data_IF_458551509839
#
_entry.id   IF_458551509839
#
_cell.length_a   1.000
_cell.length_b   1.000
_cell.length_c   1.000
_cell.angle_alpha   90.00
_cell.angle_beta   90.00
_cell.angle_gamma   90.00
#
_symmetry.space_group_name_H-M   'P 1'
#
loop_
_entity.id
_entity.type
_entity.pdbx_description
1 polymer ?
#
# COMPACT_ATOMS: atom_id res chain seq x y z
N UNK A 1 -11.09 -21.91 -77.72
CA UNK A 1 -12.08 -20.06 -76.44
C UNK A 1 -12.00 -21.28 -75.33
N UNK A 2 -11.14 -20.43 -74.74
CA UNK A 2 -11.06 -20.72 -73.15
C UNK A 2 -10.15 -19.09 -72.63
N UNK A 3 -11.33 -18.62 -72.35
CA UNK A 3 -10.52 -16.97 -71.46
C UNK A 3 -12.00 -16.72 -70.63
N UNK A 4 -11.60 -17.53 -69.06
CA UNK A 4 -12.57 -16.84 -67.93
C UNK A 4 -11.91 -17.33 -66.75
N UNK A 5 -11.11 -18.14 -66.46
CA UNK A 5 -10.35 -18.22 -65.19
C UNK A 5 -9.95 -17.10 -64.25
N UNK A 6 -9.61 -16.43 -64.91
CA UNK A 6 -8.46 -15.60 -63.82
C UNK A 6 -9.14 -14.26 -63.07
N UNK A 7 -10.61 -13.90 -63.43
CA UNK A 7 -11.26 -13.21 -62.90
C UNK A 7 -11.60 -13.58 -61.80
N UNK A 8 -12.36 -14.81 -61.48
CA UNK A 8 -12.48 -15.36 -60.11
C UNK A 8 -11.61 -15.17 -58.84
N UNK A 9 -10.26 -15.51 -59.32
CA UNK A 9 -9.43 -16.00 -58.41
C UNK A 9 -9.14 -14.27 -57.92
N UNK A 10 -9.15 -13.19 -58.60
CA UNK A 10 -8.80 -11.80 -58.01
C UNK A 10 -9.55 -11.67 -56.75
N UNK A 11 -11.20 -11.85 -57.11
CA UNK A 11 -11.77 -11.37 -55.73
C UNK A 11 -12.00 -12.08 -54.25
N UNK A 12 -11.04 -13.52 -54.80
CA UNK A 12 -10.98 -14.16 -53.53
C UNK A 12 -9.64 -13.69 -52.64
N UNK A 13 -8.79 -13.26 -53.19
CA UNK A 13 -7.79 -12.54 -52.20
C UNK A 13 -8.18 -11.31 -51.85
N UNK A 14 -9.00 -10.76 -52.00
CA UNK A 14 -9.68 -8.93 -51.54
C UNK A 14 -10.25 -9.82 -50.50
N UNK A 15 -11.00 -10.96 -50.55
CA UNK A 15 -12.06 -11.34 -49.05
C UNK A 15 -11.47 -11.71 -48.34
N UNK A 16 -10.12 -12.48 -48.44
CA UNK A 16 -9.24 -13.55 -47.44
C UNK A 16 -8.39 -12.17 -46.61
N UNK A 17 -7.77 -10.77 -47.66
CA UNK A 17 -7.66 -9.60 -46.92
C UNK A 17 -8.35 -9.16 -46.15
N UNK A 18 -9.75 -8.86 -46.44
CA UNK A 18 -10.44 -8.47 -45.26
C UNK A 18 -10.93 -9.44 -44.10
N UNK A 19 -10.72 -10.68 -44.08
CA UNK A 19 -11.17 -11.69 -43.21
C UNK A 19 -9.49 -11.35 -42.20
N UNK A 20 -8.28 -11.29 -42.80
CA UNK A 20 -7.56 -11.26 -42.17
C UNK A 20 -7.55 -9.75 -40.96
N UNK A 21 -7.66 -8.35 -41.72
CA UNK A 21 -8.10 -7.23 -40.91
C UNK A 21 -9.10 -7.20 -40.29
N UNK A 22 -10.03 -8.27 -40.17
CA UNK A 22 -11.18 -8.40 -39.23
C UNK A 22 -10.48 -9.15 -37.73
N UNK A 23 -10.02 -9.97 -38.38
CA UNK A 23 -9.00 -11.37 -37.44
C UNK A 23 -7.98 -10.19 -36.47
N UNK A 24 -7.11 -9.04 -37.19
CA UNK A 24 -6.30 -8.19 -36.67
C UNK A 24 -7.22 -7.66 -35.73
N UNK A 25 -8.21 -6.81 -36.42
CA UNK A 25 -8.86 -5.91 -35.38
C UNK A 25 -9.33 -6.98 -33.57
N UNK A 26 -10.06 -7.89 -34.15
CA UNK A 26 -10.31 -8.41 -32.76
C UNK A 26 -9.14 -9.15 -32.01
N UNK A 27 -8.02 -9.17 -32.82
CA UNK A 27 -7.39 -9.67 -31.86
C UNK A 27 -6.47 -8.80 -31.04
N UNK A 28 -6.49 -7.43 -31.38
CA UNK A 28 -6.36 -5.98 -30.64
C UNK A 28 -6.96 -5.79 -29.10
N UNK A 29 -8.55 -5.79 -29.71
CA UNK A 29 -9.44 -5.66 -28.75
C UNK A 29 -8.90 -6.92 -27.58
N UNK A 30 -8.88 -8.22 -27.85
CA UNK A 30 -8.80 -9.42 -26.68
C UNK A 30 -8.01 -9.38 -26.19
N UNK A 31 -6.38 -8.57 -26.58
CA UNK A 31 -5.53 -8.02 -25.62
C UNK A 31 -5.79 -7.27 -24.61
N UNK A 32 -6.55 -6.00 -25.23
CA UNK A 32 -6.96 -5.07 -24.29
C UNK A 32 -7.50 -5.20 -23.41
N UNK A 33 -8.69 -5.90 -23.44
CA UNK A 33 -9.38 -7.10 -22.48
C UNK A 33 -9.18 -7.41 -21.62
N UNK A 34 -7.87 -8.67 -21.88
CA UNK A 34 -7.17 -9.77 -21.10
C UNK A 34 -6.26 -8.63 -20.05
N UNK A 35 -5.36 -7.42 -20.29
CA UNK A 35 -5.21 -6.73 -19.49
C UNK A 35 -5.68 -5.99 -18.58
N UNK A 36 -7.01 -5.38 -18.94
CA UNK A 36 -7.93 -5.03 -17.67
C UNK A 36 -8.45 -5.75 -16.79
N UNK A 37 -8.46 -6.76 -17.14
CA UNK A 37 -8.69 -8.71 -15.99
C UNK A 37 -7.74 -8.57 -15.14
N UNK A 38 -6.68 -8.95 -15.73
CA UNK A 38 -5.31 -9.13 -14.93
C UNK A 38 -5.16 -8.39 -13.98
N UNK A 39 -5.49 -7.12 -14.14
CA UNK A 39 -5.08 -6.00 -13.19
C UNK A 39 -6.68 -6.24 -12.09
N UNK A 40 -7.59 -5.99 -12.60
CA UNK A 40 -8.51 -6.58 -11.59
C UNK A 40 -8.41 -7.35 -10.51
N UNK A 41 -8.14 -8.71 -11.32
CA UNK A 41 -8.22 -9.66 -10.26
C UNK A 41 -7.35 -9.26 -9.58
N UNK A 42 -5.88 -9.14 -9.53
CA UNK A 42 -4.71 -8.64 -9.13
C UNK A 42 -5.24 -7.63 -7.47
N UNK A 43 -5.96 -6.89 -8.11
CA UNK A 43 -6.63 -5.57 -6.79
C UNK A 43 -7.78 -6.67 -6.28
N UNK A 44 -8.51 -7.45 -6.56
CA UNK A 44 -9.44 -8.38 -6.02
C UNK A 44 -8.51 -9.42 -5.11
N UNK A 45 -7.77 -10.23 -5.65
CA UNK A 45 -6.46 -10.73 -4.85
C UNK A 45 -6.03 -10.15 -3.59
N UNK A 46 -6.14 -8.70 -3.57
CA UNK A 46 -5.27 -7.70 -2.75
C UNK A 46 -6.56 -7.39 -1.21
N UNK A 47 -7.50 -7.00 -2.08
CA UNK A 47 -8.44 -6.99 -1.12
C UNK A 47 -8.77 -7.73 -0.29
N UNK A 48 -9.22 -8.82 -1.14
CA UNK A 48 -9.31 -10.63 -0.37
C UNK A 48 -8.70 -10.60 1.10
N UNK A 49 -7.50 -10.53 0.47
CA UNK A 49 -6.26 -10.40 1.57
C UNK A 49 -6.10 -9.70 2.85
N UNK A 50 -5.97 -8.08 3.03
CA UNK A 50 -6.41 -7.63 3.58
C UNK A 50 -7.64 -7.41 4.66
N UNK A 51 -8.70 -8.29 3.54
CA UNK A 51 -10.35 -8.11 4.65
C UNK A 51 -10.19 -9.06 5.29
N UNK A 52 -9.08 -10.77 4.64
CA UNK A 52 -8.44 -11.71 5.97
C UNK A 52 -7.77 -11.25 7.26
N UNK A 53 -6.87 -10.60 6.44
CA UNK A 53 -5.99 -9.64 7.76
C UNK A 53 -7.15 -9.16 8.79
N UNK A 54 -7.91 -8.30 8.48
CA UNK A 54 -8.44 -7.22 9.31
C UNK A 54 -9.58 -8.56 10.10
N UNK A 55 -10.09 -9.63 9.68
CA UNK A 55 -10.91 -10.84 10.12
C UNK A 55 -10.29 -11.28 11.05
N UNK A 56 -9.04 -11.86 10.74
CA UNK A 56 -8.22 -12.54 11.54
C UNK A 56 -7.51 -11.57 12.84
N UNK A 57 -7.17 -10.23 13.03
CA UNK A 57 -7.32 -8.97 13.85
C UNK A 57 -8.55 -9.18 14.46
N UNK A 58 -9.40 -9.07 14.15
CA UNK A 58 -10.69 -9.45 14.99
C UNK A 58 -11.33 -10.55 16.17
N UNK A 59 -10.86 -11.60 15.14
CA UNK A 59 -10.62 -12.96 15.91
C UNK A 59 -9.63 -12.96 17.09
N UNK A 60 -8.45 -12.08 16.70
CA UNK A 60 -7.71 -12.03 17.94
C UNK A 60 -7.87 -11.23 19.38
N UNK A 61 -8.67 -10.72 18.80
CA UNK A 61 -9.41 -9.31 19.82
C UNK A 61 -10.53 -10.24 20.44
N UNK A 62 -11.19 -11.18 19.82
CA UNK A 62 -12.07 -11.75 20.67
C UNK A 62 -11.94 -12.76 20.72
N UNK A 63 -11.16 -13.60 20.54
CA UNK A 63 -10.44 -14.71 21.01
C UNK A 63 -9.61 -13.79 22.83
N UNK A 64 -9.07 -13.21 22.64
CA UNK A 64 -8.15 -12.50 23.95
C UNK A 64 -9.20 -12.19 25.01
N UNK A 65 -10.77 -11.64 24.46
CA UNK A 65 -12.02 -11.70 25.70
C UNK A 65 -12.73 -12.97 26.23
N UNK A 66 -12.52 -14.00 25.37
CA UNK A 66 -13.77 -14.94 25.70
C UNK A 66 -12.58 -16.17 26.30
N UNK A 67 -11.44 -15.97 26.02
CA UNK A 67 -10.09 -16.96 26.93
C UNK A 67 -9.80 -16.21 28.02
N UNK A 68 -10.06 -14.69 28.49
CA UNK A 68 -9.32 -14.42 28.96
C UNK A 68 -7.35 -14.38 28.72
N UNK A 69 -7.03 -14.62 27.76
CA UNK A 69 -5.77 -15.12 27.30
C UNK A 69 -5.39 -13.86 26.71
N UNK A 70 -3.64 -13.99 26.97
CA UNK A 70 -3.00 -13.14 26.13
C UNK A 70 -2.70 -13.30 24.87
N UNK A 71 -3.06 -13.22 23.77
CA UNK A 71 -3.01 -12.99 22.09
C UNK A 71 -1.93 -12.81 21.17
N UNK A 72 -0.96 -13.31 20.68
CA UNK A 72 -0.23 -12.38 20.26
C UNK A 72 -0.39 -13.02 18.62
N UNK A 73 -0.20 -11.65 17.58
CA UNK A 73 -0.48 -11.72 16.73
C UNK A 73 0.95 -11.60 15.72
N UNK A 74 1.23 -12.36 14.89
CA UNK A 74 2.87 -12.43 14.03
C UNK A 74 2.64 -12.69 12.80
N UNK A 75 3.35 -11.77 12.49
CA UNK A 75 3.44 -11.43 10.65
C UNK A 75 4.90 -12.02 10.36
N UNK A 76 5.11 -12.86 9.67
CA UNK A 76 6.77 -13.28 9.25
C UNK A 76 6.77 -12.89 7.39
N UNK A 77 7.84 -12.21 6.96
CA UNK A 77 7.81 -12.06 5.37
C UNK A 77 8.83 -13.29 5.07
N UNK A 78 8.03 -14.29 4.38
CA UNK A 78 8.92 -15.58 3.85
C UNK A 78 9.28 -15.14 1.84
N UNK A 79 9.67 -16.54 1.31
CA UNK A 79 10.04 -15.85 -0.34
C UNK A 79 8.38 -16.24 -0.78
N UNK A 80 7.35 -17.25 -0.15
CA UNK A 80 6.31 -17.22 -0.74
C UNK A 80 5.26 -16.34 -0.84
N UNK A 81 5.65 -15.09 0.25
CA UNK A 81 4.51 -14.30 0.54
C UNK A 81 4.76 -14.48 2.07
N UNK A 82 3.53 -13.53 2.87
CA UNK A 82 3.47 -13.60 4.12
C UNK A 82 2.51 -14.41 4.99
N UNK A 83 3.50 -14.80 6.29
CA UNK A 83 2.47 -16.11 6.72
C UNK A 83 2.20 -15.12 7.92
N UNK A 84 0.66 -15.67 8.29
CA UNK A 84 0.36 -15.11 9.31
C UNK A 84 0.43 -16.16 11.02
N UNK A 85 0.34 -15.69 11.68
CA UNK A 85 0.56 -16.94 12.90
C UNK A 85 -0.22 -16.11 14.06
N UNK A 86 -1.06 -17.14 14.93
CA UNK A 86 -1.54 -16.40 16.11
C UNK A 86 -1.39 -17.71 17.28
N UNK A 87 -0.98 -17.06 18.21
CA UNK A 87 0.10 -17.86 18.96
C UNK A 87 -0.77 -17.45 20.88
N UNK A 88 -0.89 -17.98 21.67
CA UNK A 88 -1.79 -17.98 22.66
C UNK A 88 -0.78 -18.49 23.85
N UNK A 89 -0.58 -17.72 25.05
CA UNK A 89 0.35 -18.12 26.06
C UNK A 89 -0.24 -19.58 26.92
N UNK A 90 -1.58 -19.57 26.87
CA UNK A 90 -2.16 -20.91 27.52
C UNK A 90 -2.10 -22.33 26.93
N UNK A 91 -1.09 -22.83 27.39
CA UNK A 91 -0.92 -24.22 26.88
C UNK A 91 -2.44 -25.24 26.73
N UNK A 92 -3.37 -25.27 27.16
CA UNK A 92 -4.61 -25.55 27.06
C UNK A 92 -5.66 -25.23 26.34
N UNK A 93 -4.96 -23.48 25.71
CA UNK A 93 -5.89 -22.92 24.60
C UNK A 93 -4.77 -23.29 22.95
N UNK A 94 -3.32 -23.43 23.16
CA UNK A 94 -2.80 -23.92 22.17
C UNK A 94 -3.30 -24.80 21.43
N UNK A 95 -3.70 -26.12 21.76
CA UNK A 95 -4.13 -27.35 21.53
C UNK A 95 -5.63 -26.89 20.98
N UNK A 96 -6.66 -26.56 21.33
CA UNK A 96 -7.49 -25.94 20.47
C UNK A 96 -7.35 -24.85 19.85
N UNK A 97 -6.61 -23.97 19.38
CA UNK A 97 -6.33 -23.18 18.39
C UNK A 97 -5.61 -23.97 17.34
N UNK A 98 -4.38 -24.79 17.71
CA UNK A 98 -4.45 -25.09 16.41
C UNK A 98 -5.45 -25.99 15.89
N UNK A 99 -6.58 -26.56 16.47
CA UNK A 99 -7.68 -27.31 15.77
C UNK A 99 -8.54 -26.49 14.86
N UNK A 100 -8.58 -24.92 15.20
CA UNK A 100 -9.35 -24.30 14.73
C UNK A 100 -8.63 -23.52 13.36
N UNK A 101 -7.56 -23.50 13.88
CA UNK A 101 -6.39 -22.46 13.07
C UNK A 101 -5.56 -23.55 11.89
N UNK A 102 -6.28 -24.95 11.66
CA UNK A 102 -5.37 -25.93 11.04
C UNK A 102 -4.77 -25.24 9.62
N UNK A 103 -4.95 -24.29 8.92
CA UNK A 103 -4.78 -23.34 7.89
C UNK A 103 -4.07 -21.97 8.02
N UNK A 104 -2.85 -22.20 8.11
CA UNK A 104 -2.16 -20.98 8.46
C UNK A 104 -2.23 -19.96 6.98
N UNK A 105 -3.27 -19.05 6.53
CA UNK A 105 -2.86 -18.11 5.22
C UNK A 105 -1.87 -17.86 5.04
N UNK A 106 -1.47 -17.93 4.45
CA UNK A 106 -0.07 -17.61 3.27
C UNK A 106 -0.68 -16.30 2.61
N UNK A 107 -0.64 -14.77 2.50
CA UNK A 107 -0.79 -14.03 1.65
C UNK A 107 0.23 -13.52 0.41
N UNK A 108 0.19 -14.05 -0.91
CA UNK A 108 0.96 -14.02 -1.68
C UNK A 108 0.98 -12.30 -2.40
N UNK A 109 0.07 -11.89 -2.59
CA UNK A 109 -0.40 -10.83 -3.15
C UNK A 109 -0.26 -9.38 -2.51
N UNK A 110 -0.29 -9.57 -0.68
CA UNK A 110 0.48 -9.05 -0.25
C UNK A 110 2.17 -8.93 0.25
N UNK A 111 2.99 -8.23 0.09
CA UNK A 111 4.44 -8.38 -0.22
C UNK A 111 5.20 -7.53 0.95
N UNK A 112 4.47 -6.15 1.40
CA UNK A 112 4.87 -5.60 2.04
C UNK A 112 4.04 -5.37 3.52
N UNK A 113 4.77 -5.52 4.85
CA UNK A 113 4.22 -4.89 5.74
C UNK A 113 4.54 -3.98 6.58
N UNK A 114 4.47 -2.97 7.36
CA UNK A 114 5.13 -2.15 8.12
C UNK A 114 3.84 -1.76 9.22
N UNK A 115 4.40 -1.76 10.35
CA UNK A 115 3.61 -1.58 11.82
C UNK A 115 4.17 -0.12 12.32
N UNK A 116 3.80 0.67 12.16
CA UNK A 116 4.40 2.01 13.36
C UNK A 116 3.63 2.10 14.78
N UNK A 117 4.46 1.84 15.71
CA UNK A 117 3.49 2.10 16.97
C UNK A 117 3.33 3.52 17.19
N UNK A 118 2.60 3.69 18.25
CA UNK A 118 2.83 5.17 18.77
C UNK A 118 4.14 4.91 19.73
N UNK A 119 4.87 4.55 20.11
CA UNK A 119 5.77 3.95 20.98
C UNK A 119 7.36 3.91 20.31
N UNK A 120 7.16 3.93 18.77
CA UNK A 120 8.56 3.85 18.18
C UNK A 120 9.19 2.39 18.18
N UNK A 121 8.66 1.65 18.80
CA UNK A 121 9.47 0.49 19.32
C UNK A 121 10.58 0.11 18.00
N UNK A 122 11.78 -0.57 18.15
CA UNK A 122 12.40 -0.68 17.08
C UNK A 122 12.11 -2.08 16.14
N UNK A 123 11.17 -2.22 15.01
CA UNK A 123 10.49 -3.45 14.86
C UNK A 123 12.01 -3.91 14.02
N UNK A 124 11.37 -5.30 14.06
CA UNK A 124 12.91 -6.39 13.73
C UNK A 124 12.49 -6.61 12.34
N UNK A 125 13.49 -6.17 11.37
CA UNK A 125 12.97 -6.65 10.31
C UNK A 125 12.68 -7.78 9.75
N UNK A 126 11.05 -7.85 8.58
CA UNK A 126 10.55 -8.83 7.84
C UNK A 126 9.79 -10.04 9.54
N UNK A 127 9.87 -9.81 10.11
CA UNK A 127 8.46 -9.72 11.31
C UNK A 127 8.25 -8.86 12.42
N UNK A 128 6.54 -8.63 12.22
CA UNK A 128 5.78 -7.84 13.22
C UNK A 128 4.46 -8.64 13.91
N UNK A 129 5.01 -8.26 15.05
CA UNK A 129 3.90 -8.83 16.18
C UNK A 129 3.43 -7.98 17.12
N UNK A 130 1.95 -8.22 17.13
CA UNK A 130 0.80 -7.36 17.61
C UNK A 130 0.13 -8.31 18.63
N UNK A 131 0.38 -7.56 20.03
CA UNK A 131 -0.06 -8.30 20.96
C UNK A 131 -1.38 -7.58 21.50
N UNK A 132 -2.54 -8.41 21.92
CA UNK A 132 -3.83 -9.04 22.70
C UNK A 132 -3.31 -9.08 24.27
N UNK A 133 -3.62 -8.06 25.42
CA UNK A 133 -3.46 -8.64 26.24
C UNK A 133 -4.79 -8.70 27.27
N UNK A 134 -4.80 -9.70 28.03
CA UNK A 134 -6.05 -9.81 28.36
C UNK A 134 -6.36 -9.20 29.39
N UNK A 135 -5.31 -9.00 30.46
CA UNK A 135 -5.05 -8.06 31.72
C UNK A 135 -5.10 -6.80 31.31
N UNK A 136 -6.28 -6.35 31.51
CA UNK A 136 -6.45 -4.65 31.30
C UNK A 136 -7.04 -4.40 29.73
N UNK A 137 -7.65 -4.98 28.83
CA UNK A 137 -7.78 -4.86 27.54
C UNK A 137 -6.86 -4.29 26.85
N UNK A 138 -5.67 -4.32 27.06
CA UNK A 138 -4.97 -3.66 26.14
C UNK A 138 -4.09 -4.34 25.27
N UNK A 139 -4.35 -3.59 23.49
CA UNK A 139 -4.01 -3.83 22.42
C UNK A 139 -3.11 -3.31 21.89
N UNK A 140 -2.00 -3.60 21.38
CA UNK A 140 -0.97 -2.97 20.28
C UNK A 140 -2.03 -2.22 19.31
N UNK A 141 -1.36 -0.90 20.04
CA UNK A 141 -2.23 0.77 19.17
C UNK A 141 -0.78 1.10 18.17
N UNK A 142 -1.25 1.24 17.03
CA UNK A 142 -0.82 2.10 15.73
C UNK A 142 -1.06 1.89 14.33
N UNK A 143 -0.54 1.74 13.72
CA UNK A 143 -1.07 1.36 12.00
C UNK A 143 -0.43 0.69 11.37
N UNK A 144 -1.06 -0.24 11.08
CA UNK A 144 -0.59 -1.18 10.15
C UNK A 144 -0.86 -1.15 8.84
N UNK A 145 0.10 -1.07 8.01
CA UNK A 145 0.31 -0.48 6.55
C UNK A 145 0.68 -1.76 5.44
N UNK A 146 -0.37 -2.43 4.56
CA UNK A 146 0.10 -3.27 3.94
C UNK A 146 -0.06 -2.67 2.79
N UNK A 147 0.82 -3.84 1.96
CA UNK A 147 1.18 -3.26 0.34
C UNK A 147 1.78 -4.24 -0.36
N UNK A 148 1.05 -4.51 -1.45
CA UNK A 148 1.85 -5.85 -3.07
C UNK A 148 3.26 -4.93 -3.21
N UNK A 149 3.70 -4.06 -3.16
CA UNK A 149 5.05 -3.80 -2.80
C UNK A 149 6.29 -4.31 -2.06
N UNK A 150 7.46 -4.88 -1.87
CA UNK A 150 8.36 -5.37 -0.88
C UNK A 150 8.54 -3.90 -0.42
N UNK A 151 8.65 -3.00 -0.69
CA UNK A 151 9.00 -1.70 0.46
C UNK A 151 7.40 -1.40 0.69
N UNK A 152 7.30 -1.11 2.15
CA UNK A 152 5.70 -0.93 2.75
C UNK A 152 5.98 0.39 3.35
N UNK A 153 7.25 0.83 2.99
CA UNK A 153 7.22 2.61 3.42
C UNK A 153 7.25 3.43 2.27
N UNK A 154 8.30 3.29 1.44
CA UNK A 154 8.09 3.53 0.04
C UNK A 154 7.45 3.21 -0.88
N UNK A 155 6.04 3.01 -0.86
CA UNK A 155 5.27 2.39 -1.54
C UNK A 155 5.57 2.83 -2.92
N UNK A 156 5.82 2.28 -4.45
CA UNK A 156 6.04 2.88 -5.81
C UNK A 156 4.16 3.40 -6.20
N UNK A 157 3.84 4.38 -6.89
CA UNK A 157 2.91 4.73 -7.49
C UNK A 157 1.72 3.70 -8.11
N UNK A 158 1.95 2.33 -8.16
CA UNK A 158 1.46 1.44 -9.29
C UNK A 158 0.98 0.47 -7.90
N UNK A 159 1.41 0.15 -6.61
CA UNK A 159 1.45 -0.33 -5.96
C UNK A 159 -0.12 0.35 -4.86
N UNK A 160 -0.56 -1.19 -4.89
CA UNK A 160 -1.72 -0.71 -3.90
C UNK A 160 -1.58 -0.92 -2.06
N UNK A 161 -2.13 -0.01 -1.60
CA UNK A 161 -1.76 0.26 -0.40
C UNK A 161 -3.13 0.03 0.35
N UNK A 162 -3.45 -0.21 1.97
CA UNK A 162 -4.19 -0.42 2.85
C UNK A 162 -3.52 -0.52 3.99
N UNK A 163 -4.08 0.83 5.06
CA UNK A 163 -4.16 0.96 6.34
C UNK A 163 -5.12 0.66 7.42
N UNK A 164 -4.90 -0.19 8.49
CA UNK A 164 -5.60 -0.89 9.24
C UNK A 164 -4.75 0.00 10.75
N UNK A 165 -6.05 0.77 10.81
CA UNK A 165 -5.72 1.73 12.29
C UNK A 165 -5.97 0.89 13.49
N UNK A 166 -5.22 0.77 14.67
CA UNK A 166 -5.27 0.07 15.69
C UNK A 166 -5.51 1.17 16.62
N UNK A 167 -6.83 1.38 17.16
CA UNK A 167 -6.70 2.46 18.09
C UNK A 167 -7.12 1.84 19.72
N UNK A 168 -6.72 0.34 19.99
CA UNK A 168 -6.81 -0.17 20.95
C UNK A 168 -8.90 -0.65 21.28
N UNK A 169 -8.73 -1.74 22.79
CA UNK A 169 -9.73 -1.63 22.77
C UNK A 169 -10.52 -0.79 23.18
N UNK A 170 -12.39 -0.49 23.11
CA UNK A 170 -12.93 -1.35 22.42
C UNK A 170 -13.60 -1.05 20.70
N UNK A 171 -12.12 -0.31 19.98
CA UNK A 171 -12.49 0.24 18.75
C UNK A 171 -12.83 -0.94 18.02
N UNK A 172 -13.70 -0.93 16.96
CA UNK A 172 -13.87 -1.79 15.64
C UNK A 172 -12.23 -1.56 14.92
N UNK A 173 -12.22 -3.10 14.40
CA UNK A 173 -10.64 -2.80 13.33
C UNK A 173 -11.19 -2.91 12.27
N UNK A 174 -10.86 -2.14 11.79
CA UNK A 174 -11.38 -2.33 10.05
C UNK A 174 -9.92 -1.42 9.50
N UNK A 175 -10.22 -1.85 7.84
CA UNK A 175 -9.34 -1.08 6.82
C UNK A 175 -9.90 0.10 6.17
N UNK A 176 -9.00 0.95 5.87
CA UNK A 176 -8.97 2.29 4.65
C UNK A 176 -8.11 2.24 4.21
N UNK A 177 -8.22 3.25 2.67
CA UNK A 177 -7.84 3.79 2.05
C UNK A 177 -6.33 4.67 2.48
N UNK A 178 -4.98 4.95 2.07
CA UNK A 178 -4.32 5.43 2.87
C UNK A 178 -4.95 7.15 2.69
N UNK A 179 -4.95 7.80 3.90
CA UNK A 179 -5.32 9.43 3.64
C UNK A 179 -4.07 10.53 3.96
N UNK A 180 -3.78 11.28 3.25
CA UNK A 180 -2.72 12.28 3.26
C UNK A 180 -2.79 12.75 5.00
N UNK A 181 -3.42 12.30 5.82
CA UNK A 181 -2.86 12.98 7.06
C UNK A 181 -2.86 11.81 8.22
N UNK A 182 -2.43 10.69 7.31
CA UNK A 182 -2.33 9.27 8.12
C UNK A 182 -0.46 9.82 8.34
N UNK A 183 -0.77 9.61 9.93
CA UNK A 183 1.19 10.20 10.56
C UNK A 183 2.42 9.26 9.94
N UNK A 184 2.09 7.91 8.91
CA UNK A 184 2.58 7.66 8.03
C UNK A 184 2.55 8.08 6.73
N UNK A 185 3.57 9.08 6.79
CA UNK A 185 4.29 10.38 5.47
C UNK A 185 4.42 9.49 4.11
N UNK A 186 3.45 9.64 3.90
CA UNK A 186 3.86 9.02 1.93
C UNK A 186 4.97 10.37 1.92
N UNK A 187 6.13 10.25 2.18
CA UNK A 187 7.03 11.13 0.99
C UNK A 187 5.93 12.05 -0.14
N UNK A 188 4.93 12.58 0.04
CA UNK A 188 5.04 13.83 -0.91
C UNK A 188 5.99 15.06 -0.61
N UNK A 189 7.22 14.23 -1.24
CA UNK A 189 8.84 15.58 -0.85
C UNK A 189 8.26 16.83 -1.95
N UNK A 190 7.53 16.94 -2.72
CA UNK A 190 7.33 18.34 -4.03
C UNK A 190 6.32 19.27 -3.62
N UNK A 191 5.69 19.51 -2.40
CA UNK A 191 5.21 20.73 -2.39
C UNK A 191 5.42 21.66 -0.97
N UNK A 192 5.90 21.04 0.59
CA UNK A 192 6.48 21.68 1.37
C UNK A 192 7.66 22.52 1.47
N UNK A 193 8.44 21.47 -0.14
CA UNK A 193 10.05 21.87 0.43
C UNK A 193 9.81 23.05 -0.60
N UNK A 194 9.14 22.95 -1.68
CA UNK A 194 8.83 24.19 -2.20
C UNK A 194 8.52 25.25 -2.17
N UNK A 195 7.58 25.08 -1.03
CA UNK A 195 7.06 26.62 -0.70
C UNK A 195 8.32 26.89 0.35
N UNK A 196 8.69 26.16 0.83
CA UNK A 196 9.39 26.34 2.48
C UNK A 196 10.81 27.10 1.42
N UNK A 197 11.65 26.75 0.95
CA UNK A 197 12.85 27.10 0.08
C UNK A 197 11.51 28.75 -0.39
N UNK A 198 11.17 28.51 -1.07
CA UNK A 198 10.31 29.93 -1.95
C UNK A 198 10.35 30.93 -0.66
N UNK A 199 9.59 30.88 0.40
CA UNK A 199 9.39 31.43 0.99
C UNK A 199 11.06 32.47 1.88
N UNK A 200 11.61 31.05 2.75
CA UNK A 200 12.96 31.32 2.85
C UNK A 200 13.99 32.19 1.70
N UNK A 201 14.37 31.93 0.52
CA UNK A 201 14.87 32.70 -0.75
C UNK A 201 14.40 33.89 -0.68
N UNK A 202 12.35 34.29 -0.76
CA UNK A 202 12.10 35.73 -0.54
C UNK A 202 12.47 36.70 0.59
N UNK A 203 12.69 35.83 2.05
CA UNK A 203 13.00 36.59 2.56
C UNK A 203 14.53 37.25 2.81
N UNK A 204 15.35 36.25 3.00
CA UNK A 204 16.51 36.38 2.28
C UNK A 204 16.77 37.81 1.29
N UNK A 205 16.32 37.49 0.06
CA UNK A 205 16.13 38.97 -0.77
C UNK A 205 15.54 40.02 -0.46
N UNK A 206 14.73 39.75 0.86
CA UNK A 206 13.97 41.35 1.39
C UNK A 206 15.34 41.89 2.29
N UNK A 207 15.88 41.23 2.76
CA UNK A 207 16.80 41.50 4.17
C UNK A 207 17.79 42.60 3.08
N UNK A 208 18.20 41.35 1.91
CA UNK A 208 20.04 42.15 1.60
C UNK A 208 19.50 43.28 0.53
N UNK A 209 18.08 43.74 0.55
CA UNK A 209 17.77 44.92 0.19
C UNK A 209 17.55 46.15 0.49
N UNK A 210 17.09 45.80 2.12
CA UNK A 210 17.10 46.38 3.29
C UNK A 210 18.33 47.23 3.67
N UNK A 211 19.37 45.92 3.76
CA UNK A 211 21.01 46.29 4.18
C UNK A 211 21.46 47.18 2.89
N UNK A 212 21.17 47.36 1.86
CA UNK A 212 21.97 48.03 0.82
C UNK A 212 21.20 49.45 0.79
N UNK A 213 19.58 49.71 1.15
CA UNK A 213 19.23 50.60 1.20
C UNK A 213 19.92 51.35 2.39
N UNK A 214 20.43 50.97 3.86
CA UNK A 214 21.05 51.44 4.66
C UNK A 214 22.36 52.13 4.32
N UNK A 215 23.50 51.00 3.78
CA UNK A 215 24.17 51.40 3.38
C UNK A 215 24.87 52.49 2.38
N UNK A 216 23.37 52.66 1.54
CA UNK A 216 23.40 53.82 0.70
C UNK A 216 23.18 55.21 0.93
N UNK A 217 22.66 55.12 2.35
CA UNK A 217 22.32 56.69 2.92
C UNK A 217 23.82 57.29 3.76
N UNK A 218 24.78 56.76 3.65
CA UNK A 218 26.21 57.14 4.27
C UNK A 218 27.50 57.62 3.77
N UNK A 219 26.80 58.50 2.57
CA UNK A 219 28.03 59.33 1.70
C UNK A 219 26.67 60.67 1.05
N UNK A 220 26.91 61.43 1.85
CA UNK A 220 26.54 62.70 1.30
C UNK A 220 27.52 63.54 2.61
N UNK A 221 28.37 63.78 1.52
CA UNK A 221 29.66 65.31 1.76
C UNK A 221 29.57 66.31 2.71
N UNK A 222 30.07 66.38 3.39
CA UNK A 222 30.84 67.83 4.24
C UNK A 222 31.95 68.17 3.25
N UNK A 223 31.34 69.08 2.23
CA UNK A 223 32.19 70.03 1.18
C UNK A 223 32.58 71.33 1.78
N UNK A 224 33.63 71.79 2.30
CA UNK A 224 34.25 73.06 2.35
C UNK A 224 33.59 74.33 2.82
#
# INVERSE_FOLDING_TARGET
MRLSDNCMKRLSYFTLVEVLIVLAILSIVTVAIGININKALEEQRFRTEVETIVNELRIAQDLMLILQADVTVKFLQGNDGITFTLETESQATRNWMNEILRVKPVFKTIRGISFKDELDLPVTEGAISLHFLSKGTIMSRGILRLSNSSDAVNVPSWAQVRVINLYGYPHPIASSAPSSHDPIFLPNEDKAIETTITSLTRQEIAQFKEQKEEEGSTDEEPSN
#
